data_IF_399935080256
#
_entry.id   IF_399935080256
#
_cell.length_a   1.000
_cell.length_b   1.000
_cell.length_c   1.000
_cell.angle_alpha   90.00
_cell.angle_beta   90.00
_cell.angle_gamma   90.00
#
_symmetry.space_group_name_H-M   'P 1'
#
loop_
_entity.id
_entity.type
_entity.pdbx_description
1 polymer ?
#
# COMPACT_ATOMS: atom_id res chain seq x y z
N UNK A 1 -26.37 -10.37 -1.59
CA UNK A 1 -25.39 -10.66 -2.08
C UNK A 1 -24.03 -9.78 -2.27
N UNK A 2 -24.60 -8.39 -1.62
CA UNK A 2 -23.71 -7.43 -2.17
C UNK A 2 -22.38 -7.17 -1.37
N UNK A 3 -22.89 -7.26 0.21
CA UNK A 3 -21.67 -6.95 1.21
C UNK A 3 -20.40 -7.88 1.02
N UNK A 4 -20.69 -9.21 0.61
CA UNK A 4 -19.29 -10.28 0.56
C UNK A 4 -18.37 -9.59 -0.30
N UNK A 5 -18.95 -9.19 -1.32
CA UNK A 5 -17.39 -8.77 -1.77
C UNK A 5 -16.67 -7.60 -1.71
N UNK A 6 -17.04 -6.47 -0.92
CA UNK A 6 -16.45 -5.31 -0.45
C UNK A 6 -15.49 -5.91 0.86
N UNK A 7 -16.06 -7.00 1.55
CA UNK A 7 -14.77 -7.44 2.82
C UNK A 7 -13.98 -8.65 1.60
N UNK A 8 -14.76 -9.38 0.73
CA UNK A 8 -13.33 -10.13 0.05
C UNK A 8 -12.68 -9.25 -0.87
N UNK A 9 -13.18 -8.29 -1.25
CA UNK A 9 -11.82 -7.15 -1.72
C UNK A 9 -10.63 -6.62 -0.71
N UNK A 10 -11.39 -6.37 0.23
CA UNK A 10 -10.69 -5.85 1.30
C UNK A 10 -9.71 -7.24 1.92
N UNK A 11 -10.17 -8.06 1.68
CA UNK A 11 -8.96 -9.30 2.13
C UNK A 11 -8.15 -9.59 1.06
N UNK A 12 -8.32 -9.46 0.39
CA UNK A 12 -7.62 -9.66 -1.25
C UNK A 12 -6.24 -9.08 -0.97
N UNK A 13 -6.79 -7.44 -1.15
CA UNK A 13 -6.09 -6.46 -1.02
C UNK A 13 -4.86 -6.63 -0.27
N UNK A 14 -5.66 -6.99 1.59
CA UNK A 14 -4.57 -7.07 2.17
C UNK A 14 -3.40 -8.13 2.04
N UNK A 15 -4.15 -9.15 1.55
CA UNK A 15 -3.16 -10.53 1.02
C UNK A 15 -2.16 -9.92 0.11
N UNK A 16 -2.66 -9.11 -0.98
CA UNK A 16 -1.37 -8.94 -1.98
C UNK A 16 -1.01 -7.87 -2.09
N UNK A 17 -0.95 -7.06 -0.89
CA UNK A 17 0.03 -6.17 0.06
C UNK A 17 1.32 -6.39 0.72
N UNK A 18 1.36 -7.76 0.85
CA UNK A 18 2.61 -8.55 1.50
C UNK A 18 3.34 -8.72 0.09
N UNK A 19 2.91 -9.11 -0.96
CA UNK A 19 3.48 -9.64 -2.33
C UNK A 19 4.20 -8.87 -3.41
N UNK A 20 3.31 -7.77 -3.08
CA UNK A 20 3.93 -6.34 -4.11
C UNK A 20 5.09 -5.85 -4.25
N UNK A 21 6.06 -6.10 -3.27
CA UNK A 21 7.75 -6.13 -3.39
C UNK A 21 8.13 -6.70 -4.35
N UNK A 22 7.41 -8.29 -4.46
CA UNK A 22 8.34 -9.49 -5.79
C UNK A 22 7.48 -8.71 -7.03
N UNK A 23 5.57 -8.30 -7.10
CA UNK A 23 5.36 -8.11 -8.40
C UNK A 23 5.80 -6.51 -8.94
N UNK A 24 6.28 -5.86 -8.55
CA UNK A 24 6.77 -5.05 -8.96
C UNK A 24 8.40 -4.73 -8.77
N UNK A 25 9.47 -6.04 -8.55
CA UNK A 25 10.60 -5.52 -8.31
C UNK A 25 11.31 -4.95 -7.53
N UNK A 26 10.81 -4.73 -5.73
CA UNK A 26 11.86 -3.64 -5.12
C UNK A 26 13.15 -4.09 -4.66
N UNK A 27 13.98 -4.05 -5.87
CA UNK A 27 15.14 -5.17 -5.49
C UNK A 27 15.84 -4.43 -4.00
N UNK A 28 15.70 -3.10 -3.82
CA UNK A 28 16.45 -2.37 -2.28
C UNK A 28 15.52 -2.99 -1.56
N UNK A 29 14.63 -3.70 -1.52
CA UNK A 29 13.56 -4.40 -0.49
C UNK A 29 14.07 -5.55 -0.70
N UNK A 30 13.85 -6.53 -1.37
CA UNK A 30 14.00 -7.75 -1.66
C UNK A 30 15.26 -8.82 -1.35
N UNK A 31 16.66 -7.35 -1.76
CA UNK A 31 17.84 -7.42 -0.87
C UNK A 31 17.59 -7.63 0.58
N UNK A 32 17.14 -6.49 1.16
CA UNK A 32 16.51 -6.55 2.44
C UNK A 32 16.47 -7.35 3.30
N UNK A 33 15.26 -8.28 2.60
CA UNK A 33 14.40 -9.18 3.01
C UNK A 33 15.01 -10.51 2.98
N UNK A 34 16.19 -10.70 2.11
CA UNK A 34 16.98 -11.63 2.09
C UNK A 34 18.09 -11.76 3.11
N UNK A 35 18.37 -10.15 3.72
CA UNK A 35 19.80 -10.95 4.85
C UNK A 35 18.78 -10.66 6.00
N UNK A 36 17.35 -9.93 6.48
CA UNK A 36 16.55 -10.87 7.50
C UNK A 36 15.82 -12.14 7.32
N UNK A 37 15.76 -12.75 6.11
CA UNK A 37 15.11 -14.11 5.92
C UNK A 37 16.30 -15.15 6.97
N UNK A 38 17.22 -14.78 7.13
CA UNK A 38 18.07 -15.59 8.33
C UNK A 38 18.22 -15.26 9.73
N UNK A 39 18.05 -14.36 9.56
CA UNK A 39 17.66 -13.78 11.10
C UNK A 39 16.27 -13.48 12.13
N UNK A 40 15.61 -13.06 11.28
CA UNK A 40 14.13 -12.57 12.00
C UNK A 40 13.20 -12.50 10.98
N UNK A 41 12.21 -13.11 10.97
CA UNK A 41 10.99 -13.49 10.14
C UNK A 41 10.20 -12.54 10.40
N UNK A 42 10.05 -11.65 11.36
CA UNK A 42 8.96 -11.00 12.09
C UNK A 42 9.35 -9.38 10.82
N UNK A 43 10.44 -9.31 11.20
CA UNK A 43 11.05 -8.09 9.95
C UNK A 43 10.97 -8.47 8.60
N UNK A 44 11.06 -9.28 7.94
CA UNK A 44 10.64 -10.00 6.45
C UNK A 44 8.94 -9.25 6.72
N UNK A 45 8.25 -9.75 7.76
CA UNK A 45 6.75 -9.45 6.73
C UNK A 45 6.65 -7.97 7.62
N UNK A 46 7.36 -6.99 8.33
CA UNK A 46 6.84 -5.69 8.43
C UNK A 46 7.51 -4.87 7.25
N UNK A 47 9.14 -5.11 6.68
CA UNK A 47 9.48 -4.81 5.30
C UNK A 47 8.47 -4.96 4.25
N UNK A 48 7.83 -5.88 4.02
CA UNK A 48 6.97 -6.89 3.27
C UNK A 48 6.07 -5.62 3.11
N UNK A 49 4.84 -5.16 3.80
CA UNK A 49 3.77 -4.55 4.10
C UNK A 49 4.58 -2.91 4.04
N UNK A 50 5.78 -2.70 4.92
CA UNK A 50 6.13 -1.55 4.74
C UNK A 50 6.89 -0.87 3.47
N UNK A 51 6.97 -1.97 2.62
CA UNK A 51 7.38 -1.52 1.36
C UNK A 51 6.59 -0.28 0.82
N UNK A 52 4.97 -0.76 0.94
CA UNK A 52 4.17 -0.01 -0.17
C UNK A 52 3.81 1.44 0.39
N UNK A 53 4.78 1.73 1.69
CA UNK A 53 4.40 3.36 2.23
C UNK A 53 6.41 3.56 1.88
N UNK A 54 6.94 3.36 1.45
CA UNK A 54 8.69 3.80 1.14
C UNK A 54 8.49 4.86 0.12
N UNK A 55 7.66 5.16 -0.78
CA UNK A 55 7.96 6.71 -1.34
C UNK A 55 7.42 7.64 -1.17
N UNK A 56 8.49 8.69 -0.93
CA UNK A 56 8.31 9.87 -0.26
C UNK A 56 7.21 10.81 -1.34
N UNK A 57 6.03 11.50 -1.46
CA UNK A 57 5.48 11.68 -2.32
C UNK A 57 6.27 13.28 -2.22
N UNK A 58 6.25 13.72 -0.84
CA UNK A 58 6.42 15.31 -0.79
C UNK A 58 8.03 15.50 -0.78
N UNK A 59 9.04 14.53 -0.25
CA UNK A 59 10.42 14.51 -1.09
C UNK A 59 10.34 15.04 -2.71
N UNK A 60 9.38 13.96 -3.43
CA UNK A 60 9.48 13.75 -4.70
C UNK A 60 9.25 15.56 -5.63
N UNK A 61 8.53 15.66 -5.11
CA UNK A 61 7.83 17.45 -5.25
C UNK A 61 8.59 18.61 -4.69
N UNK A 62 8.82 18.54 -3.48
CA UNK A 62 10.28 19.66 -3.34
C UNK A 62 11.69 19.40 -3.65
N UNK A 63 11.63 18.32 -4.39
CA UNK A 63 13.15 17.90 -4.60
C UNK A 63 13.63 18.15 -6.73
N UNK A 64 14.25 17.59 -6.90
CA UNK A 64 14.31 17.92 -8.23
C UNK A 64 12.93 16.62 -9.43
N UNK A 65 11.97 16.93 -9.32
CA UNK A 65 11.02 16.22 -9.79
C UNK A 65 11.74 15.54 -11.35
N UNK A 66 11.51 13.84 -11.60
CA UNK A 66 11.77 13.27 -12.66
C UNK A 66 10.77 12.43 -12.94
N UNK A 67 10.43 12.51 -14.23
CA UNK A 67 9.17 11.82 -14.72
C UNK A 67 9.41 9.81 -14.35
N UNK A 68 10.62 9.30 -14.39
CA UNK A 68 10.86 8.28 -14.14
C UNK A 68 10.48 7.48 -12.80
N UNK A 69 11.24 8.67 -12.19
CA UNK A 69 10.81 7.92 -10.62
C UNK A 69 9.38 8.55 -10.17
N UNK A 70 8.50 9.32 -10.89
CA UNK A 70 7.05 9.04 -10.71
C UNK A 70 6.91 7.80 -10.69
N UNK A 71 6.94 7.01 -11.38
CA UNK A 71 6.58 5.39 -11.73
C UNK A 71 7.12 4.77 -10.68
N UNK A 72 7.65 4.99 -10.06
CA UNK A 72 8.01 4.54 -8.57
C UNK A 72 7.28 3.10 -8.47
N UNK A 73 8.05 2.29 -8.08
CA UNK A 73 7.40 0.74 -7.91
C UNK A 73 6.49 0.74 -7.27
N UNK A 74 6.84 1.61 -6.17
CA UNK A 74 6.06 1.81 -4.86
C UNK A 74 4.23 2.35 -4.91
N UNK A 75 4.42 3.38 -5.63
CA UNK A 75 3.25 4.16 -6.09
C UNK A 75 2.40 3.09 -7.27
N UNK A 76 3.42 2.46 -8.15
CA UNK A 76 2.23 0.91 -8.89
C UNK A 76 2.07 0.09 -8.23
N UNK A 77 2.27 -0.37 -6.80
CA UNK A 77 2.08 -0.94 -6.15
C UNK A 77 0.72 -1.22 -5.40
N UNK A 78 0.82 0.47 -4.64
CA UNK A 78 -0.46 0.78 -3.84
C UNK A 78 -1.27 1.02 -5.01
N UNK A 79 -1.26 1.74 -5.91
CA UNK A 79 -2.70 1.66 -7.46
C UNK A 79 -2.90 0.08 -7.40
N UNK A 80 -1.94 -1.12 -7.48
CA UNK A 80 -2.44 -2.17 -7.85
C UNK A 80 -3.43 -2.82 -6.98
N UNK A 81 -2.67 -2.63 -5.65
CA UNK A 81 -3.54 -3.07 -4.92
C UNK A 81 -4.57 -2.38 -4.33
N UNK A 82 -5.29 -1.34 -4.74
CA UNK A 82 -6.23 -0.71 -4.74
C UNK A 82 -7.35 -0.82 -6.37
N UNK A 83 -6.85 -1.25 -6.97
CA UNK A 83 -7.13 -1.87 -8.47
C UNK A 83 -7.80 -2.96 -8.04
N UNK A 84 -7.08 -3.99 -7.60
CA UNK A 84 -7.36 -5.12 -7.45
C UNK A 84 -9.08 -5.22 -6.22
N UNK A 85 -8.76 -4.48 -4.76
CA UNK A 85 -9.38 -4.51 -4.16
C UNK A 85 -10.84 -3.83 -4.91
N UNK A 86 -10.72 -3.15 -5.51
CA UNK A 86 -11.64 -2.05 -6.40
C UNK A 86 -12.81 -2.97 -7.49
N UNK A 87 -11.55 -4.07 -7.94
CA UNK A 87 -12.18 -4.66 -9.29
C UNK A 87 -13.38 -5.57 -8.62
N UNK A 88 -12.44 -6.16 -7.16
CA UNK A 88 -13.63 -7.64 -6.48
C UNK A 88 -14.65 -6.56 -5.80
N UNK A 89 -14.36 -5.79 -5.34
CA UNK A 89 -15.66 -4.88 -4.37
C UNK A 89 -17.09 -4.83 -5.31
N UNK A 90 -16.73 -4.56 -6.47
CA UNK A 90 -17.88 -3.83 -7.69
C UNK A 90 -17.81 -2.51 -7.32
N UNK A 91 -18.41 -1.57 -8.13
CA UNK A 91 -19.12 -0.07 -8.16
C UNK A 91 -18.24 0.79 -7.78
N UNK A 92 -18.34 2.06 -7.79
CA UNK A 92 -17.58 3.63 -7.87
C UNK A 92 -17.06 3.57 -6.08
N UNK A 93 -17.76 3.20 -5.11
CA UNK A 93 -18.54 4.40 -4.08
C UNK A 93 -17.40 2.86 -3.18
N UNK A 94 -18.51 1.46 -3.61
CA UNK A 94 -17.81 0.22 -2.72
C UNK A 94 -15.92 0.01 -3.45
N UNK A 95 -15.81 0.23 -4.46
CA UNK A 95 -14.08 0.33 -4.95
C UNK A 95 -13.71 1.34 -4.12
N UNK A 96 -13.72 2.18 -4.22
CA UNK A 96 -13.25 3.60 -3.18
C UNK A 96 -13.14 3.24 -1.68
N UNK A 97 -14.36 2.63 -1.26
CA UNK A 97 -14.64 2.27 0.46
C UNK A 97 -13.22 0.98 0.65
N UNK A 98 -13.29 0.08 -0.28
CA UNK A 98 -12.47 -1.23 -0.01
C UNK A 98 -10.97 -0.80 -0.24
N UNK A 99 -10.81 0.43 -1.39
CA UNK A 99 -9.36 0.68 -1.59
C UNK A 99 -8.78 1.02 -0.41
N UNK A 100 -9.49 2.26 0.28
CA UNK A 100 -9.06 2.88 1.45
C UNK A 100 -9.03 2.14 2.94
N UNK A 101 -10.35 1.40 2.85
CA UNK A 101 -9.85 0.29 4.06
C UNK A 101 -8.69 -0.48 3.83
N UNK A 102 -8.49 -0.90 2.78
CA UNK A 102 -7.02 -1.89 2.72
C UNK A 102 -5.71 -0.74 3.07
N UNK A 103 -5.62 0.21 2.27
CA UNK A 103 -4.45 1.05 3.23
C UNK A 103 -4.27 1.54 4.63
N UNK A 104 -5.81 1.74 4.96
CA UNK A 104 -5.83 2.01 6.70
C UNK A 104 -5.15 0.73 7.38
N UNK A 105 -5.93 -0.62 6.84
CA UNK A 105 -5.28 -1.46 7.68
C UNK A 105 -4.38 -2.00 7.65
N UNK A 106 -3.11 -1.99 6.21
CA UNK A 106 -1.82 -2.08 5.94
C UNK A 106 -1.38 -1.12 6.73
N UNK A 107 -1.59 -0.30 6.83
CA UNK A 107 -1.13 0.51 7.86
C UNK A 107 -0.88 0.72 9.25
N UNK A 108 -1.99 0.10 9.37
CA UNK A 108 -2.44 -0.47 11.10
C UNK A 108 -1.50 -1.82 11.08
N UNK A 109 -1.39 -2.68 10.60
CA UNK A 109 -0.78 -3.81 10.20
C UNK A 109 0.63 -3.26 10.30
N UNK A 110 1.30 -3.26 9.32
CA UNK A 110 2.11 -2.39 9.43
C UNK A 110 2.91 -1.75 11.20
N UNK A 111 2.33 -0.67 11.35
CA UNK A 111 2.29 0.18 12.94
C UNK A 111 2.40 -1.00 14.23
N UNK A 112 1.39 -1.59 14.18
CA UNK A 112 1.87 -2.89 14.77
C UNK A 112 2.70 -3.94 14.94
N UNK A 113 3.27 -4.57 13.60
CA UNK A 113 4.00 -5.12 13.35
C UNK A 113 5.42 -4.73 13.80
N UNK A 114 5.60 -3.37 13.38
CA UNK A 114 6.96 -2.74 13.63
C UNK A 114 6.82 -2.12 15.55
N UNK A 115 5.91 -2.51 15.99
CA UNK A 115 6.25 -2.17 17.68
C UNK A 115 6.47 -3.69 17.95
N UNK A 116 6.21 -4.79 17.52
CA UNK A 116 6.02 -6.38 17.85
C UNK A 116 7.95 -6.46 17.69
N UNK A 117 8.35 -5.74 16.21
CA UNK A 117 9.79 -6.30 15.90
C UNK A 117 10.45 -5.63 16.50
N UNK A 118 10.33 -4.54 17.61
CA UNK A 118 11.12 -3.58 18.61
C UNK A 118 11.84 -2.44 17.57
N UNK A 119 11.10 -1.95 16.32
CA UNK A 119 11.25 -1.16 15.82
C UNK A 119 10.73 0.23 16.60
N UNK A 120 11.96 1.33 16.33
CA UNK A 120 11.46 2.39 17.37
C UNK A 120 10.71 3.13 16.48
N UNK A 121 9.30 3.22 16.91
CA UNK A 121 8.06 4.29 16.39
C UNK A 121 8.74 5.62 16.20
N UNK A 122 9.14 5.69 17.82
CA UNK A 122 9.23 7.27 17.74
C UNK A 122 10.40 8.05 16.70
N UNK A 123 11.27 7.71 16.13
CA UNK A 123 12.20 7.97 15.25
C UNK A 123 11.55 8.13 13.85
N UNK A 124 10.55 7.26 13.31
CA UNK A 124 9.35 7.34 12.30
C UNK A 124 9.10 8.89 12.31
N UNK A 125 8.40 9.39 13.21
CA UNK A 125 8.03 10.43 13.65
C UNK A 125 8.72 11.49 13.84
N UNK A 126 10.28 11.86 14.23
CA UNK A 126 10.68 12.78 14.07
C UNK A 126 11.77 13.41 13.14
N UNK A 127 12.04 14.55 12.98
CA UNK A 127 12.99 15.18 12.23
C UNK A 127 12.57 14.58 10.80
N UNK A 128 13.56 14.50 9.82
CA UNK A 128 13.60 14.36 8.60
C UNK A 128 12.77 12.87 8.35
N UNK A 129 12.95 12.09 9.10
CA UNK A 129 12.38 10.37 8.71
C UNK A 129 10.34 10.80 9.03
N UNK A 130 9.81 12.02 9.94
CA UNK A 130 8.66 12.08 9.57
C UNK A 130 8.43 13.10 8.19
N UNK A 131 9.06 13.26 8.06
CA UNK A 131 8.16 14.00 6.45
C UNK A 131 8.26 12.90 5.07
N UNK A 132 9.55 12.15 5.23
CA UNK A 132 9.22 10.71 4.76
C UNK A 132 8.35 9.82 5.06
N UNK A 133 8.05 9.76 6.33
CA UNK A 133 7.07 8.58 6.30
C UNK A 133 5.65 9.37 6.42
N UNK A 134 5.34 10.19 6.41
CA UNK A 134 3.89 10.99 6.01
C UNK A 134 3.76 11.23 4.37
N UNK A 135 4.89 11.19 3.29
CA UNK A 135 4.97 11.08 2.16
C UNK A 135 4.78 10.00 1.50
N UNK A 136 5.15 9.29 2.25
CA UNK A 136 4.79 7.61 2.01
C UNK A 136 3.36 7.01 2.04
N UNK A 137 2.87 7.76 3.36
CA UNK A 137 1.37 7.56 4.07
C UNK A 137 0.52 8.01 2.78
N UNK A 138 0.48 9.72 2.20
CA UNK A 138 0.35 10.28 0.90
C UNK A 138 0.35 8.74 -0.12
N UNK A 139 1.29 8.76 -0.70
CA UNK A 139 1.60 8.04 -1.66
C UNK A 139 0.40 6.72 -1.97
N UNK A 140 0.71 6.05 -0.57
CA UNK A 140 -0.48 4.79 -0.61
C UNK A 140 -1.86 4.94 -0.70
N UNK A 141 -1.93 6.30 0.38
CA UNK A 141 -3.43 6.29 0.09
C UNK A 141 -3.72 7.18 -1.50
N UNK A 142 -3.14 8.11 -1.97
CA UNK A 142 -3.46 8.76 -3.43
C UNK A 142 -3.18 7.49 -4.64
N UNK A 143 -2.29 6.33 -4.45
CA UNK A 143 -2.04 5.06 -5.29
C UNK A 143 -3.31 4.30 -5.42
N UNK A 144 -3.67 3.99 -3.80
CA UNK A 144 -5.08 3.22 -3.63
C UNK A 144 -6.13 3.47 -4.22
N UNK A 145 -6.80 5.22 -4.07
CA UNK A 145 -7.80 5.68 -4.50
C UNK A 145 -7.66 5.57 -5.86
N UNK A 146 -6.69 6.07 -6.47
CA UNK A 146 -6.32 5.89 -7.98
C UNK A 146 -6.57 4.58 -8.39
N UNK A 147 -6.43 3.54 -8.40
CA UNK A 147 -6.17 2.48 -7.85
C UNK A 147 -7.67 1.96 -8.23
N UNK A 148 -8.19 2.19 -6.82
CA UNK A 148 -9.70 1.64 -6.60
C UNK A 148 -10.54 2.47 -7.26
N UNK A 149 -10.59 3.37 -7.87
CA UNK A 149 -11.18 4.30 -8.68
C UNK A 149 -11.59 2.98 -10.23
N UNK A 150 -10.52 3.18 -10.69
CA UNK A 150 -9.88 2.20 -11.77
C UNK A 150 -10.66 0.87 -11.90
N UNK A 151 -10.32 0.16 -10.80
CA UNK A 151 -11.15 -0.93 -10.12
C UNK A 151 -12.49 -1.22 -10.18
N UNK A 152 -13.31 -0.31 -9.58
CA UNK A 152 -14.61 -0.04 -9.31
C UNK A 152 -15.55 0.60 -10.39
N UNK A 153 -14.93 1.24 -11.50
CA UNK A 153 -15.27 1.52 -12.90
C UNK A 153 -15.45 0.33 -13.65
N UNK A 154 -14.13 -0.14 -14.03
CA UNK A 154 -14.08 -1.40 -14.62
C UNK A 154 -14.41 -2.53 -14.25
N UNK A 155 -15.14 -2.75 -13.09
CA UNK A 155 -15.78 -4.17 -12.79
C UNK A 155 -17.48 -3.82 -12.72
N UNK A 156 -17.86 -2.42 -12.91
CA UNK A 156 -19.07 -2.43 -12.99
C UNK A 156 -19.82 -1.40 -12.16
N UNK A 157 -19.99 0.04 -12.62
CA UNK A 157 -20.01 1.18 -11.87
C UNK A 157 -21.24 1.08 -11.61
N UNK A 158 -22.52 0.78 -11.48
CA UNK A 158 -23.72 0.34 -10.98
C UNK A 158 -24.66 -0.72 -10.63
N UNK A 159 -23.47 -1.63 -10.20
CA UNK A 159 -23.37 -2.71 -9.03
C UNK A 159 -23.83 -2.45 -7.74
N UNK A 160 -23.48 -1.02 -7.64
CA UNK A 160 -23.69 -0.92 -6.09
C UNK A 160 -25.19 -0.61 -5.87
N UNK A 161 -26.12 -0.78 -7.02
CA UNK A 161 -27.39 0.02 -6.76
C UNK A 161 -28.85 -1.58 -6.91
N UNK A 162 -28.10 -2.45 -7.75
CA UNK A 162 -28.46 -3.84 -7.86
C UNK A 162 -28.25 -5.03 -6.95
#
# INVERSE_FOLDING_TARGET
>A
MVSYRLVLGVIVGIIFSFFTVYFFNMENIIIQLQIYLQTDILKVIVLQIGANFKFDLLSFFTGTPNIVDFFAPQLLASMFIGFLSGAISKGLKRGLTASSLVIIIDFLIWMLLSVISGEDLMALFQGAQLSGTIGGILTAILGAIIGGLFGGLISGPYEEVY
#
